data_IF_932189766442
#
_entry.id   IF_932189766442
#
_cell.length_a   1.000
_cell.length_b   1.000
_cell.length_c   1.000
_cell.angle_alpha   90.00
_cell.angle_beta   90.00
_cell.angle_gamma   90.00
#
_symmetry.space_group_name_H-M   'P 1'
#
loop_
_entity.id
_entity.type
_entity.pdbx_description
1 polymer ?
#
# COMPACT_ATOMS: atom_id res chain seq x y z
N UNK A 1 -25.81 19.51 -69.57
CA UNK A 1 -25.38 18.82 -68.73
C UNK A 1 -25.15 19.43 -67.25
N UNK A 2 -26.00 18.87 -66.46
CA UNK A 2 -26.12 19.45 -65.14
C UNK A 2 -25.19 18.48 -63.90
N UNK A 3 -24.29 19.02 -63.35
CA UNK A 3 -23.64 18.19 -61.90
C UNK A 3 -24.23 17.77 -61.09
N UNK A 4 -24.27 16.53 -60.17
CA UNK A 4 -24.58 16.19 -59.23
C UNK A 4 -23.45 16.26 -58.28
N UNK A 5 -23.37 17.25 -57.18
CA UNK A 5 -22.47 17.03 -55.92
C UNK A 5 -23.20 15.90 -55.26
N UNK A 6 -22.25 15.26 -54.71
CA UNK A 6 -23.10 13.96 -53.41
C UNK A 6 -22.47 15.27 -52.36
N UNK A 7 -23.31 15.86 -51.91
CA UNK A 7 -22.94 16.29 -50.00
C UNK A 7 -22.96 14.84 -49.29
N UNK A 8 -21.52 14.83 -48.53
CA UNK A 8 -21.31 14.19 -47.24
C UNK A 8 -21.92 14.97 -45.88
N UNK A 9 -23.41 14.32 -45.77
CA UNK A 9 -24.26 15.09 -44.78
C UNK A 9 -23.75 14.02 -43.83
N UNK A 10 -22.23 14.28 -43.23
CA UNK A 10 -22.53 13.70 -41.57
C UNK A 10 -23.45 13.89 -40.81
N UNK A 11 -24.03 12.91 -40.60
CA UNK A 11 -25.61 13.61 -39.61
C UNK A 11 -25.09 13.82 -38.35
N UNK A 12 -25.92 13.95 -37.34
CA UNK A 12 -25.87 14.06 -36.00
C UNK A 12 -25.51 12.59 -35.27
N UNK A 13 -24.11 12.61 -34.49
CA UNK A 13 -23.94 11.79 -34.05
C UNK A 13 -24.85 11.88 -32.53
N UNK A 14 -25.13 10.46 -33.06
CA UNK A 14 -26.44 9.96 -31.41
C UNK A 14 -25.42 10.21 -30.51
N UNK A 15 -26.05 11.45 -29.43
CA UNK A 15 -25.51 11.44 -27.85
C UNK A 15 -25.71 10.13 -27.08
N UNK A 16 -24.32 9.65 -26.72
CA UNK A 16 -24.09 8.46 -26.11
C UNK A 16 -24.68 8.87 -24.89
N UNK A 17 -25.90 7.86 -24.06
CA UNK A 17 -26.44 7.93 -22.76
C UNK A 17 -25.03 7.59 -21.78
N UNK A 18 -25.48 8.77 -20.19
CA UNK A 18 -24.55 8.37 -19.51
C UNK A 18 -24.50 7.07 -19.13
N UNK A 19 -25.41 6.11 -19.65
CA UNK A 19 -25.00 4.68 -19.26
C UNK A 19 -24.35 3.61 -20.23
N UNK A 20 -24.39 4.39 -21.72
CA UNK A 20 -23.65 3.62 -22.51
C UNK A 20 -22.08 4.01 -22.67
N UNK A 21 -22.14 5.17 -22.08
CA UNK A 21 -20.75 5.93 -21.86
C UNK A 21 -19.99 5.01 -20.99
N UNK A 22 -20.59 4.81 -19.88
CA UNK A 22 -19.90 3.75 -18.87
C UNK A 22 -19.45 2.51 -18.92
N UNK A 23 -20.77 1.85 -20.02
CA UNK A 23 -20.91 0.29 -20.53
C UNK A 23 -19.42 0.78 -21.52
N UNK A 24 -19.29 1.39 -22.41
CA UNK A 24 -18.45 1.16 -23.51
C UNK A 24 -17.17 1.40 -23.11
N UNK A 25 -16.72 2.32 -22.04
CA UNK A 25 -15.54 2.69 -21.32
C UNK A 25 -15.20 1.15 -20.34
N UNK A 26 -15.42 1.13 -19.92
CA UNK A 26 -15.31 -0.18 -18.60
C UNK A 26 -15.50 -1.48 -19.47
N UNK A 27 -15.80 -1.84 -20.82
CA UNK A 27 -16.26 -3.12 -21.66
C UNK A 27 -17.43 -4.11 -20.41
N UNK A 28 -18.32 -3.32 -20.24
CA UNK A 28 -19.73 -3.98 -19.39
C UNK A 28 -20.72 -4.03 -20.49
N UNK A 29 -21.59 -5.44 -20.14
CA UNK A 29 -22.80 -5.35 -20.64
C UNK A 29 -23.67 -4.90 -19.90
N UNK A 30 -24.66 -4.31 -20.29
CA UNK A 30 -25.87 -3.94 -19.59
C UNK A 30 -26.46 -4.60 -18.25
N UNK A 31 -26.12 -5.64 -18.76
CA UNK A 31 -26.31 -6.80 -17.31
C UNK A 31 -25.14 -6.71 -15.60
N UNK A 32 -23.97 -6.41 -16.50
CA UNK A 32 -22.85 -6.10 -15.96
C UNK A 32 -23.34 -4.44 -14.81
N UNK A 33 -23.77 -3.98 -15.80
CA UNK A 33 -23.73 -2.66 -14.86
C UNK A 33 -25.36 -2.62 -13.91
N UNK A 34 -26.09 -3.19 -14.34
CA UNK A 34 -27.13 -3.33 -13.57
C UNK A 34 -27.15 -4.04 -12.19
N UNK A 35 -26.10 -5.06 -12.13
CA UNK A 35 -25.43 -5.85 -10.91
C UNK A 35 -24.50 -4.98 -10.51
N UNK A 36 -24.16 -4.11 -10.60
CA UNK A 36 -22.92 -2.87 -10.01
C UNK A 36 -24.26 -1.83 -9.44
N UNK A 37 -25.13 -1.58 -10.17
CA UNK A 37 -26.07 -0.63 -9.30
C UNK A 37 -27.17 -0.94 -8.43
N UNK A 38 -26.96 -2.32 -8.38
CA UNK A 38 -27.96 -2.98 -7.63
C UNK A 38 -29.66 -2.94 -7.99
N UNK A 39 -29.76 -2.87 -9.09
CA UNK A 39 -31.23 -3.16 -9.98
C UNK A 39 -31.48 -3.60 -10.93
N UNK A 40 -32.94 -4.19 -11.02
CA UNK A 40 -33.08 -5.08 -11.91
C UNK A 40 -32.35 -4.39 -13.39
N UNK A 41 -32.36 -5.72 -14.63
CA UNK A 41 -31.62 -5.06 -15.93
C UNK A 41 -32.84 -4.30 -16.63
N UNK A 42 -34.45 -4.65 -16.13
CA UNK A 42 -35.60 -4.08 -16.75
C UNK A 42 -35.52 -2.45 -16.42
N UNK A 43 -35.22 -2.31 -15.10
CA UNK A 43 -35.39 -1.03 -14.57
C UNK A 43 -33.91 0.04 -15.61
N UNK A 44 -32.64 -0.41 -16.04
CA UNK A 44 -31.82 0.06 -16.46
C UNK A 44 -32.49 0.56 -18.16
N UNK A 45 -32.95 -0.66 -18.54
CA UNK A 45 -33.72 0.04 -19.69
C UNK A 45 -34.89 0.96 -19.67
N UNK A 46 -35.50 0.60 -18.90
CA UNK A 46 -36.81 1.67 -18.76
C UNK A 46 -36.25 3.47 -18.05
N UNK A 47 -34.66 3.55 -17.37
CA UNK A 47 -33.68 4.93 -17.51
C UNK A 47 -33.52 5.00 -19.32
N UNK A 48 -33.01 4.31 -19.75
CA UNK A 48 -32.52 4.63 -20.96
C UNK A 48 -33.60 5.21 -21.93
N UNK A 49 -34.86 4.57 -21.88
CA UNK A 49 -35.99 4.99 -22.83
C UNK A 49 -36.89 5.84 -22.14
N UNK A 50 -36.42 6.58 -20.85
CA UNK A 50 -36.85 7.66 -20.40
C UNK A 50 -38.22 7.56 -19.80
N UNK A 51 -38.56 6.33 -19.73
CA UNK A 51 -40.35 5.95 -19.17
C UNK A 51 -39.94 6.14 -17.30
N UNK A 52 -39.00 5.38 -16.78
CA UNK A 52 -38.57 5.84 -15.85
C UNK A 52 -37.47 5.49 -14.78
N UNK A 53 -37.23 6.84 -14.27
CA UNK A 53 -35.56 7.30 -13.63
C UNK A 53 -35.02 6.25 -12.56
N UNK A 54 -34.13 5.91 -12.56
CA UNK A 54 -33.44 5.42 -11.48
C UNK A 54 -33.28 5.87 -10.19
N UNK A 55 -33.28 4.76 -9.11
CA UNK A 55 -33.45 4.99 -7.53
C UNK A 55 -32.27 6.09 -7.31
N UNK A 56 -32.67 7.16 -6.95
CA UNK A 56 -31.39 8.19 -6.19
C UNK A 56 -29.85 7.30 -5.96
N UNK A 57 -30.23 6.17 -5.44
CA UNK A 57 -28.84 5.00 -4.83
C UNK A 57 -28.18 4.95 -6.06
N UNK A 58 -29.30 4.48 -7.52
CA UNK A 58 -28.43 3.79 -8.42
C UNK A 58 -27.44 5.28 -9.22
N UNK A 59 -28.20 6.30 -9.07
CA UNK A 59 -28.30 7.44 -10.01
C UNK A 59 -26.78 7.63 -8.97
N UNK A 60 -26.43 8.13 -7.91
CA UNK A 60 -25.17 8.11 -7.27
C UNK A 60 -24.37 7.16 -7.78
N UNK A 61 -24.43 5.56 -7.70
CA UNK A 61 -22.93 4.95 -8.03
C UNK A 61 -23.30 4.95 -9.31
N UNK A 62 -23.91 5.13 -10.54
CA UNK A 62 -23.87 5.92 -12.12
C UNK A 62 -22.73 6.99 -12.01
N UNK A 63 -23.18 8.16 -11.32
CA UNK A 63 -22.36 9.50 -11.22
C UNK A 63 -21.09 9.02 -10.96
N UNK A 64 -20.69 7.95 -9.45
CA UNK A 64 -19.24 7.52 -9.20
C UNK A 64 -18.69 6.95 -10.23
N UNK A 65 -19.77 5.92 -11.04
CA UNK A 65 -18.85 5.48 -12.17
C UNK A 65 -18.25 6.25 -13.17
N UNK A 66 -18.75 7.46 -13.58
CA UNK A 66 -18.92 8.33 -14.99
C UNK A 66 -17.90 9.61 -13.85
N UNK A 67 -17.41 9.38 -13.16
CA UNK A 67 -16.13 10.19 -12.33
C UNK A 67 -15.10 9.75 -13.22
N UNK A 68 -14.67 8.81 -13.18
CA UNK A 68 -13.72 7.96 -13.89
C UNK A 68 -13.58 7.59 -15.27
N UNK A 69 -14.38 8.27 -16.10
CA UNK A 69 -14.17 8.34 -17.54
C UNK A 69 -13.17 9.24 -17.55
N UNK A 70 -12.15 9.19 -18.57
CA UNK A 70 -11.45 10.08 -19.19
C UNK A 70 -12.14 11.40 -20.01
N UNK A 71 -11.68 12.65 -19.47
CA UNK A 71 -12.26 13.53 -20.49
C UNK A 71 -12.33 13.32 -21.93
N UNK A 72 -13.17 13.39 -22.77
CA UNK A 72 -14.14 14.53 -22.46
C UNK A 72 -15.18 13.73 -21.67
N UNK A 73 -15.83 13.01 -21.44
CA UNK A 73 -16.87 12.25 -20.88
C UNK A 73 -17.13 11.99 -19.11
N UNK A 74 -15.77 12.17 -18.53
CA UNK A 74 -15.53 12.47 -17.45
C UNK A 74 -15.51 13.74 -16.31
N UNK A 75 -15.13 13.86 -15.41
CA UNK A 75 -14.72 15.45 -15.04
C UNK A 75 -12.96 15.99 -15.61
N UNK A 76 -13.52 16.71 -16.06
CA UNK A 76 -11.78 17.35 -16.58
C UNK A 76 -10.83 17.07 -15.53
N UNK A 77 -9.81 16.30 -15.60
CA UNK A 77 -8.74 16.47 -15.03
C UNK A 77 -8.33 17.35 -13.75
N UNK A 78 -8.63 17.67 -12.41
CA UNK A 78 -8.62 18.57 -12.03
C UNK A 78 -6.68 18.72 -12.03
N UNK A 79 -6.73 20.27 -12.16
CA UNK A 79 -5.10 20.71 -12.17
C UNK A 79 -4.34 20.26 -11.14
N UNK A 80 -3.29 19.62 -11.44
CA UNK A 80 -2.95 18.88 -10.82
C UNK A 80 -2.02 20.04 -9.22
N UNK A 81 -2.90 19.65 -8.04
CA UNK A 81 -2.84 20.03 -6.92
C UNK A 81 -1.07 20.35 -6.95
N UNK A 82 -0.78 21.95 -6.50
CA UNK A 82 0.37 22.55 -5.76
C UNK A 82 1.06 21.44 -5.36
N UNK A 83 2.37 21.00 -5.32
CA UNK A 83 2.70 19.83 -4.08
C UNK A 83 2.61 20.96 -2.86
N UNK A 84 1.93 20.35 -1.62
CA UNK A 84 1.68 21.41 -0.13
C UNK A 84 3.71 21.61 -0.03
N UNK A 85 3.80 22.86 0.24
CA UNK A 85 4.84 23.03 0.50
C UNK A 85 4.54 23.19 1.85
N UNK A 86 5.65 22.09 2.86
CA UNK A 86 5.97 21.74 4.04
C UNK A 86 5.88 23.21 4.91
N UNK A 87 5.52 23.59 5.91
CA UNK A 87 5.59 25.13 6.53
C UNK A 87 7.16 24.49 7.28
N UNK A 88 7.59 25.65 8.00
CA UNK A 88 9.03 25.44 8.74
C UNK A 88 8.73 24.69 10.06
N UNK A 89 7.42 24.98 10.55
CA UNK A 89 6.98 23.67 11.41
C UNK A 89 7.16 22.01 10.86
N UNK A 90 5.85 21.75 10.20
CA UNK A 90 5.88 20.82 9.59
C UNK A 90 7.35 20.18 9.34
N UNK A 91 8.56 21.18 9.02
CA UNK A 91 10.43 20.22 8.33
C UNK A 91 10.59 20.06 9.85
N UNK A 92 10.58 21.37 10.68
CA UNK A 92 11.58 21.07 12.07
C UNK A 92 10.37 19.37 13.22
N UNK A 93 9.49 18.80 12.90
CA UNK A 93 8.80 17.84 13.37
C UNK A 93 9.18 16.77 12.35
N UNK A 94 9.62 16.67 11.35
CA UNK A 94 9.98 15.70 10.53
C UNK A 94 11.69 15.63 10.44
N UNK A 95 12.47 17.15 11.41
CA UNK A 95 13.84 16.43 11.36
C UNK A 95 13.80 15.93 12.86
N UNK A 96 13.12 16.14 13.54
CA UNK A 96 12.83 15.59 15.16
C UNK A 96 12.15 14.31 14.93
N UNK A 97 11.50 13.71 14.02
CA UNK A 97 11.46 12.26 14.11
C UNK A 97 12.44 11.46 13.35
N UNK A 98 12.77 11.82 12.83
CA UNK A 98 14.39 11.82 11.87
C UNK A 98 15.46 11.13 13.02
N UNK A 99 15.54 12.50 13.82
CA UNK A 99 16.33 12.25 14.88
C UNK A 99 15.83 10.85 16.09
N UNK A 100 14.43 10.74 16.47
CA UNK A 100 13.77 9.66 17.24
C UNK A 100 14.17 8.47 16.75
N UNK A 101 13.61 8.22 15.45
CA UNK A 101 13.80 6.99 14.57
C UNK A 101 14.96 6.35 14.71
N UNK A 102 16.64 7.24 14.61
CA UNK A 102 17.67 6.87 14.89
C UNK A 102 18.12 6.47 16.04
N UNK A 103 17.61 6.92 17.53
CA UNK A 103 17.65 6.00 18.32
C UNK A 103 16.65 4.67 18.59
N UNK A 104 15.69 4.60 18.04
CA UNK A 104 14.95 3.37 17.88
C UNK A 104 15.75 2.23 17.06
N UNK A 105 16.24 2.56 15.78
CA UNK A 105 16.78 1.98 15.18
C UNK A 105 17.98 0.81 16.09
N UNK A 106 18.76 1.96 16.86
CA UNK A 106 19.82 1.63 17.89
C UNK A 106 19.47 0.63 18.77
N UNK A 107 18.35 0.69 19.25
CA UNK A 107 17.78 -0.28 20.55
C UNK A 107 16.98 -1.52 19.78
N UNK A 108 16.65 -1.33 18.46
CA UNK A 108 16.59 -2.61 17.53
C UNK A 108 17.36 -3.38 17.48
N UNK A 109 18.36 -3.16 16.72
CA UNK A 109 19.73 -3.58 16.80
C UNK A 109 20.16 -4.20 17.82
N UNK A 110 20.19 -3.56 18.80
CA UNK A 110 20.58 -4.30 20.22
C UNK A 110 20.48 -5.56 20.57
N UNK A 111 18.38 -5.44 20.26
CA UNK A 111 17.63 -6.32 20.75
C UNK A 111 17.99 -7.54 20.20
N UNK A 112 17.96 -7.41 18.35
CA UNK A 112 18.18 -8.20 17.43
C UNK A 112 19.51 -8.90 17.09
N UNK A 113 20.33 -8.28 17.83
CA UNK A 113 22.03 -8.89 18.24
C UNK A 113 22.04 -10.08 19.32
N UNK A 114 20.80 -9.46 20.81
CA UNK A 114 20.48 -10.15 21.74
C UNK A 114 19.70 -11.43 20.93
N UNK A 115 18.88 -11.54 20.61
CA UNK A 115 18.03 -12.68 20.40
C UNK A 115 18.59 -13.07 19.53
N UNK A 116 19.70 -13.33 18.44
CA UNK A 116 20.34 -14.22 17.49
C UNK A 116 21.13 -14.66 18.29
N UNK A 117 22.02 -14.20 19.43
CA UNK A 117 23.46 -14.65 20.30
C UNK A 117 22.06 -16.03 20.84
N UNK A 118 21.23 -15.22 21.78
CA UNK A 118 20.23 -16.61 22.37
C UNK A 118 20.15 -17.96 21.72
N UNK A 119 19.51 -17.47 20.68
CA UNK A 119 19.21 -18.72 19.14
C UNK A 119 20.27 -19.63 19.07
N UNK A 120 21.71 -18.82 18.44
CA UNK A 120 22.63 -19.83 18.56
C UNK A 120 23.51 -20.09 19.70
N UNK A 121 23.36 -19.84 20.71
CA UNK A 121 23.80 -20.48 21.79
C UNK A 121 23.05 -21.53 22.25
N UNK A 122 21.38 -21.34 22.28
CA UNK A 122 20.60 -22.68 22.31
C UNK A 122 20.45 -23.80 20.89
N UNK A 123 21.27 -23.24 20.08
CA UNK A 123 21.83 -24.43 19.14
C UNK A 123 22.75 -25.12 19.52
N UNK A 124 23.42 -24.32 19.98
CA UNK A 124 25.47 -25.26 20.45
C UNK A 124 25.05 -26.02 21.15
N UNK A 125 24.42 -25.44 22.32
CA UNK A 125 24.20 -26.56 23.27
C UNK A 125 23.43 -27.63 23.23
N UNK A 126 22.83 -27.49 22.36
CA UNK A 126 21.66 -28.70 21.84
C UNK A 126 23.02 -29.36 20.81
N UNK A 127 23.80 -29.48 20.34
CA UNK A 127 24.81 -29.98 19.54
C UNK A 127 25.77 -30.45 20.10
N UNK A 128 26.24 -29.30 21.50
CA UNK A 128 27.34 -30.47 22.32
C UNK A 128 26.69 -31.46 23.22
N UNK A 129 25.09 -31.50 23.11
CA UNK A 129 24.92 -32.45 23.97
C UNK A 129 24.83 -34.20 24.80
N UNK A 130 25.10 -34.42 22.81
CA UNK A 130 25.70 -35.88 23.15
C UNK A 130 26.78 -36.32 23.59
N UNK A 131 28.13 -35.36 23.70
CA UNK A 131 29.20 -35.46 23.70
C UNK A 131 29.25 -35.14 25.43
N UNK A 132 28.45 -34.07 25.91
CA UNK A 132 28.55 -34.31 27.65
C UNK A 132 27.85 -35.30 28.12
N UNK A 133 26.79 -35.93 27.56
CA UNK A 133 26.26 -36.75 27.99
C UNK A 133 27.08 -37.92 28.05
N UNK A 134 27.83 -38.17 27.15
CA UNK A 134 29.13 -39.39 27.21
C UNK A 134 29.99 -38.96 28.46
N UNK A 135 30.74 -37.38 28.35
CA UNK A 135 31.62 -37.33 29.39
C UNK A 135 31.12 -37.36 30.88
N UNK A 136 29.71 -37.04 30.86
CA UNK A 136 29.00 -37.24 32.70
C UNK A 136 27.81 -38.04 32.60
N UNK A 137 28.02 -39.20 33.01
CA UNK A 137 27.30 -40.48 32.92
C UNK A 137 26.50 -40.43 34.08
N UNK A 138 27.12 -40.01 35.37
CA UNK A 138 26.28 -39.75 36.77
C UNK A 138 24.51 -39.61 36.33
N UNK A 139 24.21 -39.77 37.68
CA UNK A 139 22.80 -39.61 37.41
C UNK A 139 22.61 -37.91 38.15
N UNK A 140 23.66 -36.98 38.64
CA UNK A 140 23.50 -35.66 38.76
C UNK A 140 23.13 -35.10 37.27
N UNK A 141 24.88 -35.56 36.77
CA UNK A 141 25.41 -35.05 35.71
C UNK A 141 24.06 -34.90 33.99
N UNK A 142 23.73 -36.33 34.66
CA UNK A 142 22.36 -36.70 33.37
C UNK A 142 21.22 -35.02 33.74
N UNK A 143 20.43 -35.11 35.41
CA UNK A 143 19.23 -34.07 35.78
C UNK A 143 20.04 -32.78 35.23
N UNK A 144 20.93 -32.37 35.50
CA UNK A 144 21.48 -31.34 35.04
C UNK A 144 21.29 -30.65 33.35
N UNK A 145 21.75 -32.08 32.86
CA UNK A 145 21.77 -31.64 31.52
C UNK A 145 20.57 -31.84 30.70
N UNK A 146 19.52 -32.70 31.26
CA UNK A 146 18.07 -32.30 30.81
C UNK A 146 17.43 -30.94 31.43
N UNK A 147 18.19 -30.61 32.54
CA UNK A 147 17.31 -29.09 32.70
C UNK A 147 18.40 -27.77 31.63
N UNK A 148 20.05 -28.24 31.33
CA UNK A 148 20.08 -27.45 30.25
C UNK A 148 19.23 -28.04 28.95
N UNK A 149 19.70 -28.78 28.71
CA UNK A 149 18.65 -29.04 27.34
C UNK A 149 17.39 -28.66 27.34
N UNK A 150 16.45 -28.42 28.13
CA UNK A 150 14.81 -28.20 28.28
C UNK A 150 14.67 -26.67 28.23
N UNK A 151 15.91 -25.47 28.64
CA UNK A 151 16.15 -24.10 28.83
C UNK A 151 16.38 -23.90 27.37
N UNK A 152 17.09 -24.54 26.56
CA UNK A 152 17.40 -24.27 24.71
C UNK A 152 16.43 -24.62 24.20
N UNK A 153 15.86 -25.74 24.18
CA UNK A 153 14.83 -26.15 24.03
C UNK A 153 13.40 -24.82 24.31
N UNK A 154 13.41 -24.14 25.25
CA UNK A 154 11.98 -23.18 25.61
C UNK A 154 12.65 -21.70 24.44
N UNK A 155 14.23 -21.48 24.60
CA UNK A 155 14.61 -20.07 23.74
C UNK A 155 14.45 -20.56 22.44
N UNK A 156 14.77 -21.62 22.02
CA UNK A 156 14.42 -21.80 20.13
C UNK A 156 12.39 -22.17 19.81
N UNK A 157 12.00 -22.31 21.29
CA UNK A 157 10.33 -22.43 20.83
C UNK A 157 9.42 -20.87 20.93
N UNK A 158 10.63 -20.34 21.97
CA UNK A 158 9.63 -18.86 21.77
C UNK A 158 10.33 -17.54 20.73
N UNK A 159 11.81 -17.69 21.10
CA UNK A 159 12.84 -16.64 20.26
C UNK A 159 12.65 -16.77 19.01
N UNK A 160 12.16 -17.87 18.27
CA UNK A 160 12.62 -17.99 17.15
C UNK A 160 11.72 -17.16 15.70
N UNK A 161 10.61 -16.53 15.95
CA UNK A 161 9.97 -15.38 15.44
C UNK A 161 10.52 -14.09 15.77
N UNK A 162 10.97 -13.92 17.21
CA UNK A 162 11.77 -12.30 17.32
C UNK A 162 12.37 -11.62 16.62
N UNK A 163 13.56 -12.09 15.84
CA UNK A 163 14.67 -12.04 15.15
C UNK A 163 13.94 -11.71 13.70
N UNK A 164 12.82 -12.20 13.20
CA UNK A 164 12.13 -11.49 12.09
C UNK A 164 11.15 -10.65 12.01
N UNK A 165 11.12 -10.72 13.41
CA UNK A 165 9.75 -9.45 13.56
C UNK A 165 10.71 -8.06 14.29
N UNK A 166 11.84 -8.24 14.34
CA UNK A 166 13.23 -7.25 14.64
C UNK A 166 13.43 -6.20 13.27
N UNK A 167 14.11 -7.36 12.62
CA UNK A 167 14.54 -6.89 10.87
C UNK A 167 12.97 -6.31 10.41
N UNK A 168 11.52 -6.81 10.21
CA UNK A 168 10.78 -6.14 10.26
C UNK A 168 10.86 -4.40 10.17
N UNK A 169 10.44 -5.01 11.69
CA UNK A 169 10.41 -3.32 12.01
C UNK A 169 11.74 -2.42 11.61
N UNK A 170 13.16 -2.56 11.54
CA UNK A 170 14.53 -2.16 11.63
C UNK A 170 13.95 -1.91 9.72
N UNK A 171 13.75 -2.29 8.87
CA UNK A 171 13.21 -2.04 7.38
C UNK A 171 11.85 -1.04 6.86
N UNK A 172 11.11 -1.12 8.53
CA UNK A 172 9.81 -0.08 8.31
C UNK A 172 10.75 1.34 8.98
N UNK A 173 11.49 1.71 9.42
CA UNK A 173 12.11 2.36 10.40
C UNK A 173 12.95 2.96 9.06
N UNK A 174 13.50 2.49 8.64
CA UNK A 174 14.65 2.55 6.90
C UNK A 174 13.94 3.62 5.97
N UNK A 175 12.62 2.68 5.83
CA UNK A 175 11.46 2.80 4.92
C UNK A 175 11.39 4.58 5.07
N UNK A 176 10.60 4.47 6.68
CA UNK A 176 10.44 5.95 6.88
C UNK A 176 11.29 6.99 7.04
N UNK A 177 12.56 6.62 7.22
CA UNK A 177 13.44 7.87 7.41
C UNK A 177 13.70 8.07 5.53
N UNK A 178 13.69 7.04 4.79
CA UNK A 178 14.01 7.70 3.46
C UNK A 178 12.63 8.54 3.33
N UNK A 179 11.51 8.34 3.09
CA UNK A 179 10.55 9.31 3.27
C UNK A 179 10.48 10.51 3.37
N UNK A 180 10.66 10.63 4.94
CA UNK A 180 11.02 12.02 5.61
C UNK A 180 12.27 13.00 4.53
N UNK A 181 13.29 12.34 4.64
CA UNK A 181 14.34 12.26 3.68
C UNK A 181 13.83 13.12 2.15
N UNK A 182 13.08 12.18 1.94
CA UNK A 182 12.36 12.81 0.37
C UNK A 182 11.76 14.15 0.46
N UNK A 183 10.59 13.93 1.52
CA UNK A 183 10.20 15.01 2.24
C UNK A 183 10.96 16.56 2.36
N UNK A 184 11.81 16.16 2.77
CA UNK A 184 12.38 17.29 3.29
C UNK A 184 13.08 17.72 2.29
N UNK A 185 13.76 17.03 1.29
CA UNK A 185 14.50 17.48 -0.24
C UNK A 185 13.46 18.34 -0.92
N UNK A 186 12.10 17.99 -1.32
CA UNK A 186 11.14 18.31 -1.88
C UNK A 186 10.75 20.16 -1.31
N UNK A 187 10.54 19.76 -0.44
CA UNK A 187 10.63 21.04 0.39
C UNK A 187 11.65 22.44 0.45
N UNK A 188 12.90 21.18 -0.11
CA UNK A 188 13.87 22.75 0.14
C UNK A 188 13.67 23.52 -1.10
N UNK A 189 13.51 24.85 -0.90
CA UNK A 189 13.56 26.15 -2.20
C UNK A 189 14.42 25.38 -3.89
N UNK A 190 13.98 25.84 -4.83
CA UNK A 190 14.71 25.33 -5.71
C UNK A 190 15.95 26.82 -5.56
N UNK A 191 17.48 26.35 -4.98
CA UNK A 191 17.71 27.57 -4.91
C UNK A 191 18.10 28.34 -6.32
N UNK A 192 17.75 29.91 -6.27
CA UNK A 192 17.83 31.13 -7.29
C UNK A 192 19.22 30.56 -7.96
N UNK A 193 19.41 30.51 -8.97
CA UNK A 193 21.18 30.75 -9.70
C UNK A 193 21.23 32.78 -9.30
N UNK A 194 22.37 32.41 -8.81
CA UNK A 194 22.70 33.93 -8.55
C UNK A 194 23.05 34.67 -9.85
N UNK A 195 22.07 35.79 -9.63
CA UNK A 195 21.72 36.83 -10.77
C UNK A 195 23.10 37.57 -11.17
N UNK A 196 23.97 37.37 -12.54
CA UNK A 196 25.20 37.78 -12.43
C UNK A 196 24.96 39.73 -12.86
N UNK A 197 25.68 40.11 -11.89
CA UNK A 197 25.25 41.70 -11.30
C UNK A 197 26.65 42.29 -13.09
#
# INVERSE_FOLDING_TARGET
MAKRNFSHGRGPTPFLSRLQLVQAHFGLSQQHVAELLLVPRATLTMDETGQRLLPLAATLRLDALRQQLPAPYGPAPAPPMPAPHLTEEEQWELQMRQRKIGLEEYSLEQALARSQNHLRQAQLRLQVLPALREALPDEWGQTWLNTFEAQAQLWLKYDTGTPALLELRLKVLAFEKQEIARLLAEAAPAQEPPTPG
#
